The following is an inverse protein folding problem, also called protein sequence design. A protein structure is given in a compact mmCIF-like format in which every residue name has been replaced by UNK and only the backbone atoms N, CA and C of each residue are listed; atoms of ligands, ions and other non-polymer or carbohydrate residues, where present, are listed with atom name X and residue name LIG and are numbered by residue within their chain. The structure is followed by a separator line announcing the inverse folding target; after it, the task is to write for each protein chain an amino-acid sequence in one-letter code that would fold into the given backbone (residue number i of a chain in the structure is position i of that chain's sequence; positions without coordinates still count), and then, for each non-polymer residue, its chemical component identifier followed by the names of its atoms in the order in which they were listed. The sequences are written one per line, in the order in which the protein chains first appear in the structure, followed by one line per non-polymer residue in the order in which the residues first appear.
data_IF_977824215214
#
_entry.id   IF_977824215214
#
_cell.length_a   1.000
_cell.length_b   1.000
_cell.length_c   1.000
_cell.angle_alpha   90.00
_cell.angle_beta   90.00
_cell.angle_gamma   90.00
#
_symmetry.space_group_name_H-M   'P 1'
#
loop_
_entity.id
_entity.type
_entity.pdbx_description
1 polymer ?
#
# COMPACT_ATOMS: atom_id res chain seq x y z
N UNK A 1 37.26 -4.10 -1.95
CA UNK A 1 36.20 -2.90 -2.28
C UNK A 1 35.85 -1.99 -1.22
N UNK A 2 35.89 -0.88 -1.78
CA UNK A 2 35.55 0.12 -1.11
C UNK A 2 34.28 0.49 -1.39
N UNK A 3 33.43 0.66 0.04
CA UNK A 3 32.03 0.17 -0.32
C UNK A 3 31.54 1.62 0.04
N UNK A 4 32.27 2.54 0.18
CA UNK A 4 31.83 4.02 0.02
C UNK A 4 32.04 4.65 -1.63
N UNK A 5 32.57 4.00 -2.27
CA UNK A 5 32.91 3.71 -3.62
C UNK A 5 32.00 3.46 -4.01
N UNK A 6 31.49 2.23 -4.13
CA UNK A 6 29.94 1.49 -4.51
C UNK A 6 28.96 2.46 -4.48
N UNK A 7 28.63 2.65 -3.03
CA UNK A 7 27.66 3.87 -2.61
C UNK A 7 27.64 5.11 -3.89
N UNK A 8 28.82 5.80 -3.78
CA UNK A 8 29.37 6.67 -4.69
C UNK A 8 28.53 6.18 -6.72
N UNK A 9 28.95 5.10 -6.85
CA UNK A 9 28.74 4.92 -8.23
C UNK A 9 27.45 4.33 -8.23
N UNK A 10 26.43 4.03 -7.21
CA UNK A 10 25.42 3.12 -7.34
C UNK A 10 24.42 4.65 -7.49
N UNK A 11 24.80 5.80 -6.60
CA UNK A 11 24.03 6.81 -6.60
C UNK A 11 24.42 7.68 -8.30
N UNK A 12 25.27 7.34 -8.62
CA UNK A 12 26.11 8.30 -9.80
C UNK A 12 24.86 7.86 -11.09
N UNK A 13 24.87 5.96 -11.12
CA UNK A 13 24.29 5.34 -11.75
C UNK A 13 22.40 5.48 -11.64
N UNK A 14 21.73 5.61 -10.40
CA UNK A 14 20.42 6.10 -10.35
C UNK A 14 19.90 7.83 -10.34
N UNK A 15 20.95 8.37 -10.74
CA UNK A 15 20.69 9.88 -10.71
C UNK A 15 19.98 10.20 -11.50
N UNK A 16 19.09 9.80 -12.93
CA UNK A 16 18.45 9.85 -14.03
C UNK A 16 17.32 9.33 -13.41
N UNK A 17 17.22 8.08 -12.55
CA UNK A 17 15.72 7.53 -12.12
C UNK A 17 15.40 8.49 -11.02
N UNK A 18 16.29 9.39 -9.81
CA UNK A 18 15.63 10.33 -9.17
C UNK A 18 15.24 11.32 -9.46
N UNK A 19 15.61 11.32 -11.13
CA UNK A 19 15.26 13.07 -11.82
C UNK A 19 13.76 13.00 -11.62
N UNK A 20 13.43 11.09 -12.98
CA UNK A 20 12.31 11.07 -13.22
C UNK A 20 11.63 10.94 -11.99
N UNK A 21 11.82 10.01 -10.55
CA UNK A 21 10.49 10.71 -9.39
C UNK A 21 10.51 11.74 -8.72
N UNK A 22 11.46 12.55 -8.71
CA UNK A 22 11.29 13.96 -8.89
C UNK A 22 10.54 14.87 -9.32
N UNK A 23 9.98 14.20 -11.25
CA UNK A 23 8.98 15.02 -11.81
C UNK A 23 7.86 14.22 -11.49
N UNK A 24 7.38 13.43 -11.37
CA UNK A 24 6.29 12.62 -10.66
C UNK A 24 5.58 13.38 -9.28
N UNK A 25 6.79 13.62 -8.27
CA UNK A 25 6.56 14.51 -7.08
C UNK A 25 5.95 16.07 -7.46
N UNK A 26 6.96 16.53 -8.52
CA UNK A 26 6.30 17.68 -8.56
C UNK A 26 4.67 18.03 -9.26
N UNK A 27 4.57 16.52 -10.21
CA UNK A 27 3.15 16.68 -10.75
C UNK A 27 2.09 16.34 -9.44
N UNK A 28 2.49 15.25 -8.60
CA UNK A 28 1.71 15.08 -7.60
C UNK A 28 1.19 15.82 -6.58
N UNK A 29 2.22 16.56 -6.41
CA UNK A 29 2.49 17.80 -5.56
C UNK A 29 1.65 19.13 -5.57
N UNK A 30 1.71 19.38 -7.05
CA UNK A 30 1.11 20.42 -7.99
C UNK A 30 -0.29 20.07 -7.56
N UNK A 31 -0.80 18.51 -8.03
CA UNK A 31 -2.28 17.83 -7.92
C UNK A 31 -2.86 18.26 -6.92
N UNK A 32 -2.43 18.26 -5.71
CA UNK A 32 -2.48 18.00 -4.23
C UNK A 32 -2.84 19.64 -3.48
N UNK A 33 -1.61 20.34 -4.34
CA UNK A 33 -1.91 21.81 -3.78
C UNK A 33 -3.38 22.31 -4.69
N UNK A 34 -3.43 22.25 -5.54
CA UNK A 34 -4.83 22.53 -6.38
C UNK A 34 -5.81 22.24 -5.83
N UNK A 35 -5.98 20.70 -5.41
CA UNK A 35 -6.86 20.44 -4.77
C UNK A 35 -7.41 21.49 -3.25
N UNK A 36 -6.56 21.39 -2.35
CA UNK A 36 -6.40 22.54 -1.47
C UNK A 36 -7.01 23.81 -2.01
N UNK A 37 -6.70 24.57 -2.59
CA UNK A 37 -6.82 25.89 -3.14
C UNK A 37 -8.50 25.48 -3.32
N UNK A 38 -8.99 24.60 -4.15
CA UNK A 38 -10.00 24.94 -5.01
C UNK A 38 -11.49 24.46 -3.92
N UNK A 39 -10.76 23.90 -2.04
CA UNK A 39 -11.77 23.93 -1.97
C UNK A 39 -11.56 24.82 -0.31
N UNK A 40 -10.46 25.58 -0.69
CA UNK A 40 -10.51 26.53 0.45
C UNK A 40 -9.97 26.01 1.80
N UNK A 41 -9.16 24.97 1.89
CA UNK A 41 -8.42 24.44 2.72
C UNK A 41 -8.15 25.37 3.85
N UNK A 42 -8.30 25.85 5.18
CA UNK A 42 -8.43 26.85 5.90
C UNK A 42 -7.76 26.07 7.74
N UNK A 43 -7.42 27.10 8.31
CA UNK A 43 -7.06 26.16 9.81
C UNK A 43 -8.24 25.70 10.04
N UNK A 44 -9.51 26.72 10.27
CA UNK A 44 -10.97 26.34 10.65
C UNK A 44 -11.29 24.91 10.43
N UNK A 45 -10.94 24.20 9.27
CA UNK A 45 -11.04 22.91 9.27
C UNK A 45 -10.10 22.13 9.91
N UNK A 46 -9.17 22.48 10.77
CA UNK A 46 -8.77 21.34 11.92
C UNK A 46 -9.49 21.23 13.25
N UNK A 47 -10.30 22.11 13.14
CA UNK A 47 -11.23 22.31 14.52
C UNK A 47 -11.80 20.77 14.66
N UNK A 48 -11.74 20.56 16.34
CA UNK A 48 -11.83 18.96 16.41
C UNK A 48 -13.92 18.96 16.68
N UNK A 49 -14.13 17.76 16.38
CA UNK A 49 -15.84 17.61 16.86
C UNK A 49 -16.17 16.50 17.15
N UNK A 50 -16.75 17.04 18.69
CA UNK A 50 -17.20 15.40 19.49
C UNK A 50 -18.29 14.97 19.65
N UNK A 51 -18.94 14.15 20.39
CA UNK A 51 -19.97 13.17 20.40
C UNK A 51 -20.80 12.57 18.74
N UNK A 52 -21.66 12.98 18.51
CA UNK A 52 -21.70 12.38 17.17
C UNK A 52 -21.23 13.48 16.07
N UNK A 53 -20.55 13.91 15.86
CA UNK A 53 -19.71 14.88 14.86
C UNK A 53 -20.77 15.04 13.59
N UNK A 54 -21.78 15.49 13.98
CA UNK A 54 -22.86 16.45 12.79
C UNK A 54 -21.76 17.62 12.51
N UNK A 55 -22.30 18.06 11.30
CA UNK A 55 -21.77 19.31 10.64
C UNK A 55 -20.47 19.36 10.40
N UNK A 56 -19.63 18.29 10.73
CA UNK A 56 -18.04 18.31 10.69
C UNK A 56 -17.87 19.29 9.26
N UNK A 57 -17.49 20.31 9.08
CA UNK A 57 -16.79 20.53 7.95
C UNK A 57 -15.65 20.33 7.57
N UNK A 58 -14.52 20.02 8.37
CA UNK A 58 -13.39 19.80 8.52
C UNK A 58 -13.12 18.70 7.76
N UNK A 59 -13.92 17.53 8.65
CA UNK A 59 -13.93 16.08 8.43
C UNK A 59 -14.56 15.91 6.66
N UNK A 60 -15.70 16.51 6.63
CA UNK A 60 -16.13 16.12 4.99
C UNK A 60 -15.58 17.18 3.74
N UNK A 61 -15.09 18.16 4.43
CA UNK A 61 -13.72 18.95 3.18
C UNK A 61 -12.46 18.20 3.24
N UNK A 62 -12.23 17.29 4.21
CA UNK A 62 -11.24 16.63 4.07
C UNK A 62 -11.57 15.27 2.76
N UNK A 63 -12.66 14.57 2.95
CA UNK A 63 -13.07 13.84 1.96
C UNK A 63 -13.12 14.06 0.54
N UNK A 64 -13.76 15.38 0.76
CA UNK A 64 -14.10 16.14 -0.65
C UNK A 64 -12.42 16.38 -1.56
N UNK A 65 -11.80 16.65 -0.62
CA UNK A 65 -9.95 16.62 -1.00
C UNK A 65 -9.29 15.85 -1.45
N UNK A 66 -9.77 14.50 -0.54
CA UNK A 66 -9.44 12.56 -1.41
C UNK A 66 -10.07 12.92 -2.60
N UNK A 67 -11.06 13.15 -2.40
CA UNK A 67 -11.90 12.68 -3.77
C UNK A 67 -11.19 13.53 -4.88
N UNK A 68 -10.94 15.38 -5.03
CA UNK A 68 -10.60 15.64 -5.87
C UNK A 68 -9.45 15.14 -6.32
N UNK A 69 -8.28 15.04 -5.49
CA UNK A 69 -6.63 14.20 -5.93
C UNK A 69 -6.84 12.90 -6.54
N UNK A 70 -7.85 12.12 -5.97
CA UNK A 70 -7.91 11.39 -6.63
C UNK A 70 -8.65 10.75 -7.61
N UNK A 71 -9.11 11.82 -8.41
CA UNK A 71 -10.43 12.04 -9.44
C UNK A 71 -11.96 11.06 -9.02
N UNK A 72 -12.07 10.68 -7.98
CA UNK A 72 -13.53 9.96 -7.65
C UNK A 72 -14.49 11.67 -7.41
N UNK A 73 -16.05 10.72 -7.29
CA UNK A 73 -16.42 11.77 -7.43
C UNK A 73 -17.09 11.48 -5.93
N UNK A 74 -16.93 10.96 -4.43
CA UNK A 74 -16.71 10.76 -3.58
C UNK A 74 -15.68 10.32 -2.51
N UNK A 75 -15.53 10.17 -1.07
CA UNK A 75 -14.51 9.75 -0.51
C UNK A 75 -15.32 9.69 1.08
N UNK A 76 -14.24 8.62 1.55
CA UNK A 76 -14.79 7.85 2.95
C UNK A 76 -13.18 8.24 3.97
N UNK A 77 -12.89 9.59 4.54
CA UNK A 77 -11.79 9.69 5.38
C UNK A 77 -11.39 9.89 6.64
N UNK A 78 -11.54 8.52 6.77
CA UNK A 78 -12.01 8.40 8.55
C UNK A 78 -10.98 7.96 9.93
N UNK A 79 -10.53 8.25 10.72
CA UNK A 79 -9.06 7.70 11.83
C UNK A 79 -10.78 6.26 12.43
N UNK A 80 -11.93 6.41 12.17
CA UNK A 80 -12.14 5.22 12.60
C UNK A 80 -12.60 3.97 11.66
N UNK A 81 -11.72 3.91 10.23
CA UNK A 81 -11.00 3.54 9.52
C UNK A 81 -9.74 2.76 9.73
N UNK A 82 -9.84 1.84 10.73
CA UNK A 82 -8.57 1.68 11.69
C UNK A 82 -7.12 0.95 11.28
N UNK A 83 -8.05 0.59 9.61
CA UNK A 83 -6.73 -0.07 8.85
C UNK A 83 -7.13 -0.36 7.54
N UNK A 84 -6.09 -0.29 6.44
CA UNK A 84 -6.35 -0.67 4.96
C UNK A 84 -6.93 -1.87 5.27
N UNK A 85 -6.88 -2.72 5.33
CA UNK A 85 -7.62 -3.89 5.25
C UNK A 85 -9.35 -3.37 6.23
N UNK A 86 -9.60 -2.53 7.08
CA UNK A 86 -10.32 -2.41 7.60
C UNK A 86 -11.57 -1.41 6.53
N UNK A 87 -10.40 -0.84 5.43
CA UNK A 87 -10.92 0.02 4.92
C UNK A 87 -11.95 -0.69 3.59
N UNK A 88 -10.97 -1.86 2.75
CA UNK A 88 -10.61 -2.68 2.02
C UNK A 88 -12.43 -3.84 2.32
N UNK A 89 -12.64 -4.19 3.91
CA UNK A 89 -14.02 -4.56 4.13
C UNK A 89 -14.81 -3.95 4.14
N UNK A 90 -15.16 -3.08 4.99
CA UNK A 90 -15.88 -1.88 4.44
C UNK A 90 -16.26 -1.86 2.84
N UNK A 91 -15.40 -2.14 1.94
CA UNK A 91 -15.60 -1.29 0.70
C UNK A 91 -16.40 -2.72 0.59
N UNK A 92 -16.00 -4.07 0.13
CA UNK A 92 -16.61 -5.01 -0.06
C UNK A 92 -17.72 -5.21 0.63
N UNK A 93 -17.88 -5.08 1.76
CA UNK A 93 -19.27 -5.14 2.89
C UNK A 93 -20.09 -4.49 2.60
N UNK A 94 -19.76 -3.29 1.79
CA UNK A 94 -20.77 -1.88 1.89
C UNK A 94 -21.49 -2.61 0.29
N UNK A 95 -20.78 -3.21 -0.12
CA UNK A 95 -21.07 -2.93 -1.78
C UNK A 95 -21.55 -4.36 -2.30
N UNK A 96 -21.44 -5.73 -1.49
CA UNK A 96 -21.94 -6.86 -1.95
C UNK A 96 -22.83 -7.25 -1.13
N UNK A 97 -24.04 -8.33 -1.87
CA UNK A 97 -25.20 -8.71 -0.71
C UNK A 97 -25.44 -10.61 -1.37
N UNK A 98 -26.08 -10.58 -0.36
CA UNK A 98 -26.44 -12.27 -0.22
C UNK A 98 -26.90 -13.12 -1.84
N UNK A 99 -25.80 -13.65 -2.63
CA UNK A 99 -26.26 -14.38 -4.12
C UNK A 99 -25.32 -12.97 -4.92
N UNK A 100 -24.78 -12.48 -4.50
CA UNK A 100 -23.22 -11.76 -5.19
C UNK A 100 -22.00 -12.58 -5.21
N UNK A 101 -21.37 -12.34 -6.07
CA UNK A 101 -19.74 -13.13 -6.28
C UNK A 101 -19.00 -11.99 -6.09
N UNK A 102 -17.79 -12.04 -5.70
CA UNK A 102 -16.46 -11.24 -5.61
C UNK A 102 -15.54 -12.12 -6.36
N UNK A 103 -15.14 -11.35 -7.69
CA UNK A 103 -13.83 -11.77 -8.09
C UNK A 103 -12.46 -11.31 -8.32
N UNK A 104 -11.88 -12.07 -7.39
CA UNK A 104 -10.12 -11.39 -7.71
C UNK A 104 -9.55 -11.61 -9.10
N UNK A 105 -9.03 -10.53 -9.83
CA UNK A 105 -8.43 -11.06 -11.30
C UNK A 105 -6.96 -11.08 -11.34
N UNK A 106 -6.20 -10.94 -9.84
CA UNK A 106 -5.25 -10.52 -9.94
C UNK A 106 -4.36 -11.69 -8.74
N UNK A 107 -4.74 -12.59 -9.09
CA UNK A 107 -4.23 -13.87 -8.00
C UNK A 107 -5.39 -14.16 -6.94
N UNK A 108 -4.80 -14.85 -5.76
CA UNK A 108 -5.22 -14.28 -4.24
C UNK A 108 -4.97 -13.02 -3.50
N UNK A 109 -5.82 -12.74 -2.60
CA UNK A 109 -5.29 -11.46 -2.26
C UNK A 109 -4.54 -11.54 -1.15
N UNK A 110 -3.83 -10.55 -0.35
CA UNK A 110 -2.68 -11.28 0.91
C UNK A 110 -3.91 -11.60 2.03
N UNK A 111 -2.86 -12.61 2.61
CA UNK A 111 -3.32 -13.10 3.92
C UNK A 111 -4.70 -12.99 4.63
N UNK A 112 -4.38 -11.56 5.19
CA UNK A 112 -5.41 -11.30 6.08
C UNK A 112 -7.34 -11.28 5.43
N UNK A 113 -7.09 -11.21 4.16
CA UNK A 113 -8.33 -10.70 3.09
C UNK A 113 -9.19 -12.24 3.23
N UNK A 114 -8.43 -13.59 3.37
CA UNK A 114 -8.94 -14.84 3.26
C UNK A 114 -9.93 -14.93 4.71
N UNK A 115 -9.83 -14.45 5.75
CA UNK A 115 -10.38 -14.45 6.47
C UNK A 115 -11.80 -13.37 6.35
N UNK A 116 -11.68 -12.25 5.94
CA UNK A 116 -12.81 -11.35 4.94
C UNK A 116 -14.07 -12.09 4.11
N UNK A 117 -13.05 -12.77 3.35
CA UNK A 117 -13.79 -13.52 2.64
C UNK A 117 -13.91 -15.04 2.80
N UNK A 118 -13.61 -15.61 3.56
CA UNK A 118 -13.81 -16.73 4.44
C UNK A 118 -14.05 -18.26 3.58
N UNK A 119 -13.28 -19.15 4.51
CA UNK A 119 -13.36 -20.58 3.59
C UNK A 119 -14.96 -21.30 3.97
N UNK A 120 -14.76 -22.22 2.88
CA UNK A 120 -15.58 -23.23 2.55
C UNK A 120 -16.15 -24.28 3.70
N UNK A 121 -17.03 -24.32 4.31
CA UNK A 121 -16.95 -25.14 5.65
C UNK A 121 -16.65 -24.55 6.99
N UNK A 122 -15.75 -23.29 6.72
CA UNK A 122 -14.98 -22.76 7.90
C UNK A 122 -15.87 -22.20 9.00
N UNK A 123 -15.70 -22.10 9.90
CA UNK A 123 -16.05 -21.40 11.04
C UNK A 123 -16.54 -19.97 11.09
N UNK A 124 -18.28 -19.70 11.52
CA UNK A 124 -18.63 -18.24 10.75
C UNK A 124 -18.14 -17.07 11.65
N UNK A 125 -17.94 -16.68 11.31
CA UNK A 125 -17.09 -15.24 11.73
C UNK A 125 -17.58 -14.23 11.35
N UNK A 126 -18.41 -13.95 10.66
CA UNK A 126 -19.38 -13.01 9.78
C UNK A 126 -18.45 -12.47 8.73
N UNK A 127 -17.66 -13.72 8.02
CA UNK A 127 -17.26 -13.67 6.37
C UNK A 127 -18.30 -12.99 5.50
N UNK A 128 -17.37 -12.68 4.41
CA UNK A 128 -18.40 -12.51 3.49
C UNK A 128 -19.03 -13.96 2.52
N UNK A 129 -18.72 -15.14 2.43
CA UNK A 129 -19.34 -16.79 2.91
C UNK A 129 -20.09 -16.52 3.66
N UNK A 130 -20.28 -16.49 4.85
CA UNK A 130 -21.23 -16.47 6.05
C UNK A 130 -22.15 -15.27 5.50
N UNK A 131 -22.08 -14.53 4.99
CA UNK A 131 -22.99 -13.46 4.26
C UNK A 131 -24.15 -14.44 3.40
N UNK A 132 -23.70 -14.89 2.76
CA UNK A 132 -23.95 -15.85 0.82
C UNK A 132 -23.11 -14.76 0.19
N UNK A 133 -22.12 -14.27 0.39
CA UNK A 133 -21.53 -13.74 -0.85
C UNK A 133 -20.23 -14.73 -1.26
N UNK A 134 -20.83 -15.38 -2.63
CA UNK A 134 -19.32 -16.15 -3.48
C UNK A 134 -18.17 -15.46 -3.53
N UNK A 135 -17.04 -16.62 -3.94
CA UNK A 135 -15.38 -15.84 -3.85
C UNK A 135 -15.23 -16.54 -4.91
N UNK A 136 -14.43 -15.99 -5.78
CA UNK A 136 -13.34 -16.70 -6.79
C UNK A 136 -12.23 -16.08 -7.02
N UNK A 137 -11.02 -16.48 -7.50
CA UNK A 137 -9.90 -15.79 -7.90
C UNK A 137 -9.30 -16.61 -9.30
N UNK A 138 -8.52 -15.35 -9.96
CA UNK A 138 -8.37 -15.73 -11.10
C UNK A 138 -6.57 -16.15 -10.69
N UNK A 139 -5.58 -17.02 -10.62
CA UNK A 139 -4.46 -17.15 -10.84
C UNK A 139 -3.65 -16.30 -12.00
N UNK A 140 -2.52 -15.13 -11.17
CA UNK A 140 -1.75 -14.84 -12.27
C UNK A 140 -0.95 -15.60 -13.15
N UNK A 141 -0.74 -15.58 -14.21
CA UNK A 141 0.58 -16.31 -15.48
C UNK A 141 1.46 -16.46 -14.77
N UNK A 142 2.30 -17.84 -15.57
CA UNK A 142 3.85 -18.02 -14.85
C UNK A 142 4.77 -16.89 -15.18
N UNK A 143 4.38 -15.62 -15.91
CA UNK A 143 5.04 -14.48 -16.53
C UNK A 143 4.94 -13.55 -15.88
N UNK A 144 3.61 -13.56 -14.11
CA UNK A 144 3.30 -12.47 -13.29
C UNK A 144 2.07 -11.71 -14.46
N UNK A 145 1.70 -11.61 -15.19
CA UNK A 145 0.91 -10.77 -15.93
C UNK A 145 -0.69 -11.57 -15.60
N UNK A 146 -1.73 -11.08 -16.09
CA UNK A 146 -3.31 -11.28 -15.40
C UNK A 146 -3.68 -12.24 -16.79
N UNK A 147 -4.63 -13.01 -17.26
CA UNK A 147 -4.77 -14.06 -17.97
C UNK A 147 -6.11 -13.44 -18.66
N UNK A 148 -6.42 -12.71 -19.60
CA UNK A 148 -7.10 -12.23 -20.05
C UNK A 148 -8.42 -12.92 -20.35
N UNK A 149 -8.18 -13.97 -21.05
CA UNK A 149 -9.19 -14.89 -21.62
C UNK A 149 -10.01 -16.01 -20.40
N UNK A 150 -9.12 -16.19 -19.15
CA UNK A 150 -9.65 -16.47 -17.91
C UNK A 150 -10.48 -15.53 -17.26
N UNK A 151 -10.37 -14.48 -17.25
CA UNK A 151 -11.21 -13.36 -16.89
C UNK A 151 -12.34 -12.83 -17.42
N UNK A 152 -12.22 -13.45 -18.92
CA UNK A 152 -13.68 -13.75 -19.94
C UNK A 152 -14.15 -15.35 -19.61
N UNK A 153 -13.66 -15.77 -19.53
CA UNK A 153 -14.60 -17.65 -18.66
C UNK A 153 -15.17 -16.96 -17.91
N UNK A 154 -14.51 -16.22 -16.48
CA UNK A 154 -15.03 -16.75 -15.25
C UNK A 154 -15.92 -15.83 -14.78
N UNK A 155 -16.06 -14.50 -15.65
CA UNK A 155 -17.13 -13.66 -15.24
C UNK A 155 -18.66 -14.06 -15.50
N UNK A 156 -19.51 -13.74 -14.78
CA UNK A 156 -20.56 -14.87 -14.16
C UNK A 156 -21.62 -13.17 -14.17
N UNK A 157 -23.03 -13.71 -14.18
CA UNK A 157 -24.38 -13.03 -14.37
C UNK A 157 -23.91 -12.91 -12.81
N UNK A 158 -23.79 -13.67 -11.77
CA UNK A 158 -23.83 -12.74 -10.14
C UNK A 158 -21.83 -12.40 -9.53
N UNK A 159 -21.20 -11.98 -10.55
CA UNK A 159 -20.23 -11.33 -10.46
C UNK A 159 -20.75 -10.18 -10.17
N UNK A 160 -20.65 -9.52 -9.02
CA UNK A 160 -20.57 -8.14 -8.50
C UNK A 160 -19.97 -6.89 -8.63
N UNK A 161 -18.65 -7.72 -8.03
CA UNK A 161 -17.04 -6.69 -7.76
C UNK A 161 -16.24 -7.52 -8.39
N UNK A 162 -15.66 -7.07 -9.42
CA UNK A 162 -13.98 -7.23 -10.21
C UNK A 162 -13.13 -6.57 -8.85
N UNK A 163 -12.60 -7.53 -8.28
CA UNK A 163 -10.96 -7.08 -7.03
C UNK A 163 -9.65 -7.05 -7.86
N UNK A 164 -9.12 -6.13 -8.17
CA UNK A 164 -7.48 -5.53 -8.51
C UNK A 164 -6.88 -5.00 -7.28
N UNK A 165 -5.67 -6.04 -7.01
CA UNK A 165 -4.90 -5.95 -6.16
C UNK A 165 -3.75 -4.95 -6.85
N UNK A 166 -3.05 -3.64 -6.10
CA UNK A 166 -2.12 -2.89 -6.99
C UNK A 166 -0.83 -3.43 -6.79
N UNK A 167 -0.57 -3.56 -5.22
CA UNK A 167 0.86 -4.18 -4.96
C UNK A 167 0.46 -5.65 -4.86
N UNK A 168 2.15 -6.14 -5.33
CA UNK A 168 2.27 -7.94 -5.20
C UNK A 168 2.52 -8.08 -3.33
N UNK A 169 2.47 -7.04 -2.49
CA UNK A 169 2.61 -7.63 -1.32
C UNK A 169 3.47 -8.32 -1.04
N UNK A 170 3.45 -9.93 -0.42
CA UNK A 170 4.62 -10.73 -0.58
C UNK A 170 4.26 -11.66 -1.61
N UNK A 171 3.85 -11.76 -2.64
CA UNK A 171 3.67 -12.80 -3.66
C UNK A 171 4.67 -12.51 -4.63
N UNK A 172 5.19 -13.62 -5.26
CA UNK A 172 6.04 -13.56 -6.62
C UNK A 172 5.81 -13.11 -7.38
N UNK A 173 5.32 -12.12 -7.76
CA UNK A 173 4.81 -11.45 -9.12
C UNK A 173 5.14 -10.09 -8.76
N UNK A 174 5.13 -9.52 -9.87
CA UNK A 174 5.32 -7.83 -10.33
C UNK A 174 3.75 -7.08 -9.80
N UNK A 175 4.26 -6.10 -9.10
CA UNK A 175 2.79 -5.06 -9.10
C UNK A 175 2.76 -4.66 -9.90
N UNK A 176 1.18 -4.67 -10.56
CA UNK A 176 0.65 -3.77 -11.31
C UNK A 176 0.69 -2.40 -11.63
N UNK A 177 1.12 -1.64 -12.75
CA UNK A 177 1.29 -0.23 -13.61
C UNK A 177 -0.39 0.21 -13.49
N UNK A 178 -0.97 1.51 -13.55
CA UNK A 178 -2.06 1.99 -13.86
C UNK A 178 -1.98 1.57 -15.41
N UNK A 179 -1.12 1.32 -16.08
CA UNK A 179 -1.33 1.07 -17.60
C UNK A 179 -2.44 -0.57 -17.64
N UNK A 180 -1.48 -1.03 -16.52
CA UNK A 180 -1.74 -2.70 -16.96
C UNK A 180 -3.40 -2.38 -16.16
N UNK A 181 -3.55 -1.90 -15.25
CA UNK A 181 -4.85 -1.95 -14.29
C UNK A 181 -5.96 -1.23 -15.40
N UNK A 182 -5.64 -0.58 -15.48
CA UNK A 182 -6.36 0.03 -16.90
C UNK A 182 -6.78 -1.08 -18.33
N UNK A 183 -5.41 -1.77 -18.14
CA UNK A 183 -5.95 -2.49 -19.42
C UNK A 183 -7.35 -3.96 -19.03
N UNK A 184 -6.71 -4.58 -17.71
CA UNK A 184 -7.45 -5.37 -16.70
C UNK A 184 -8.92 -4.78 -16.73
N UNK A 185 -9.13 -3.26 -16.52
CA UNK A 185 -10.63 -2.69 -16.57
C UNK A 185 -11.18 -2.80 -18.07
N UNK A 186 -10.52 -2.66 -18.93
CA UNK A 186 -10.98 -2.73 -20.16
C UNK A 186 -11.43 -3.83 -20.36
N UNK A 187 -10.85 -4.93 -20.04
CA UNK A 187 -11.14 -6.37 -20.50
C UNK A 187 -12.31 -6.96 -19.77
N UNK A 188 -12.81 -6.67 -18.27
CA UNK A 188 -14.11 -6.69 -17.89
C UNK A 188 -14.96 -6.20 -18.11
N UNK A 189 -14.97 -4.77 -18.72
CA UNK A 189 -15.75 -3.85 -19.17
C UNK A 189 -16.33 -4.20 -20.34
N UNK A 190 -15.56 -5.08 -21.29
CA UNK A 190 -16.09 -5.66 -22.38
C UNK A 190 -17.12 -7.28 -22.27
N UNK A 191 -16.79 -7.81 -21.01
CA UNK A 191 -17.79 -8.85 -20.93
C UNK A 191 -18.71 -8.17 -19.89
N UNK A 192 -18.32 -7.31 -19.17
CA UNK A 192 -19.66 -7.31 -17.78
C UNK A 192 -19.41 -5.86 -17.32
N UNK A 193 -20.25 -4.86 -18.30
CA UNK A 193 -19.96 -3.64 -18.05
C UNK A 193 -20.57 -3.11 -16.64
N UNK A 194 -21.50 -3.67 -16.05
CA UNK A 194 -21.97 -2.91 -14.80
C UNK A 194 -21.55 -3.32 -13.71
N UNK A 195 -20.47 -4.81 -13.49
CA UNK A 195 -19.19 -4.76 -12.53
C UNK A 195 -19.18 -4.06 -12.41
N UNK A 196 -18.82 -3.89 -10.75
CA UNK A 196 -17.95 -2.81 -9.60
C UNK A 196 -16.30 -3.38 -9.94
N UNK A 197 -15.64 -2.04 -10.11
CA UNK A 197 -14.21 -2.19 -10.43
C UNK A 197 -13.81 -1.92 -9.12
N UNK A 198 -13.00 -2.61 -8.18
CA UNK A 198 -12.67 -2.33 -7.09
C UNK A 198 -11.20 -2.69 -7.22
N UNK A 199 -9.82 -1.64 -6.93
CA UNK A 199 -8.95 -1.63 -6.28
C UNK A 199 -8.59 -1.43 -5.46
N UNK A 200 -7.89 -2.80 -4.89
CA UNK A 200 -6.36 -2.20 -3.44
C UNK A 200 -5.48 -1.35 -3.68
N UNK A 201 -5.49 0.03 -3.46
CA UNK A 201 -4.08 0.93 -3.93
C UNK A 201 -2.88 0.77 -2.71
N UNK A 202 -3.44 0.49 -2.02
CA UNK A 202 -2.52 0.12 -0.66
C UNK A 202 -0.66 0.30 -1.56
N UNK A 203 -0.15 1.29 -0.94
CA UNK A 203 1.49 1.52 -1.52
C UNK A 203 1.80 2.20 -2.86
N UNK A 204 0.38 2.24 -3.54
CA UNK A 204 0.91 2.81 -4.91
C UNK A 204 -0.14 4.12 -5.01
N UNK A 205 -0.07 4.68 -4.25
CA UNK A 205 -0.72 5.98 -4.03
C UNK A 205 0.49 7.23 -4.08
N UNK A 206 0.54 7.86 -5.12
CA UNK A 206 1.34 8.98 -5.87
C UNK A 206 2.63 8.29 -6.22
N UNK A 207 2.98 6.76 -6.39
CA UNK A 207 4.24 6.60 -7.10
C UNK A 207 4.31 6.38 -8.60
N UNK A 208 2.67 7.19 -9.09
CA UNK A 208 2.95 7.60 -10.50
C UNK A 208 1.50 8.61 -10.38
N UNK A 209 1.76 9.40 -11.70
CA UNK A 209 0.81 10.55 -12.01
C UNK A 209 -0.42 10.50 -12.36
N UNK A 210 -0.95 9.46 -12.42
CA UNK A 210 -2.38 8.92 -11.97
C UNK A 210 -3.00 7.68 -11.08
N UNK A 211 -4.01 7.68 -10.86
CA UNK A 211 -4.52 6.70 -9.69
C UNK A 211 -5.72 5.90 -10.57
N UNK A 212 -5.86 4.46 -9.83
CA UNK A 212 -6.86 3.76 -10.79
C UNK A 212 -8.26 4.14 -11.01
N UNK A 213 -8.57 5.51 -10.48
CA UNK A 213 -9.95 5.86 -10.46
C UNK A 213 -9.83 6.12 -11.87
N UNK A 214 -8.82 7.43 -11.90
CA UNK A 214 -8.35 7.38 -13.30
C UNK A 214 -8.21 6.57 -14.56
N UNK A 215 -7.84 5.20 -14.47
CA UNK A 215 -7.65 4.04 -15.10
C UNK A 215 -8.91 3.32 -15.00
N UNK A 216 -10.26 3.74 -14.79
CA UNK A 216 -12.14 3.27 -14.95
C UNK A 216 -12.00 2.92 -13.87
N UNK A 217 -11.03 2.64 -12.73
CA UNK A 217 -11.74 1.84 -11.29
C UNK A 217 -13.18 2.70 -10.48
N UNK A 218 -14.46 2.01 -10.28
CA UNK A 218 -14.95 2.63 -9.49
C UNK A 218 -15.14 2.75 -8.26
N UNK A 219 -13.85 1.90 -7.32
CA UNK A 219 -13.90 2.27 -6.47
C UNK A 219 -12.73 1.86 -5.44
N UNK A 220 -11.74 2.54 -4.86
CA UNK A 220 -10.58 2.36 -4.71
C UNK A 220 -10.20 2.14 -3.17
N UNK A 221 -9.31 1.48 -2.24
CA UNK A 221 -9.41 1.46 -0.54
C UNK A 221 -7.79 1.48 -0.19
N UNK A 222 -7.49 2.25 0.82
CA UNK A 222 -5.89 2.32 1.27
C UNK A 222 -5.81 2.28 2.66
N UNK A 223 -4.70 2.77 3.23
CA UNK A 223 -4.54 3.09 4.75
C UNK A 223 -3.74 4.14 4.64
N UNK A 224 -4.27 4.97 5.60
CA UNK A 224 -3.50 6.26 6.15
C UNK A 224 -1.75 6.47 6.97
N UNK A 225 -1.67 5.11 7.52
CA UNK A 225 -0.42 4.71 8.08
C UNK A 225 0.54 4.25 6.97
N UNK A 226 0.23 4.38 5.42
CA UNK A 226 0.89 4.41 4.48
C UNK A 226 1.35 5.52 3.58
N UNK A 227 1.24 5.53 2.45
CA UNK A 227 1.35 6.64 1.41
C UNK A 227 0.79 7.49 1.68
N UNK A 228 -0.77 7.73 1.78
CA UNK A 228 -1.66 8.89 1.66
C UNK A 228 -1.19 9.88 3.33
N UNK A 229 -0.62 9.24 4.23
CA UNK A 229 -0.56 9.59 5.80
C UNK A 229 0.76 10.66 5.78
N UNK A 230 1.76 10.37 5.15
CA UNK A 230 2.97 11.45 4.67
C UNK A 230 3.66 11.04 5.80
N UNK A 231 3.09 9.93 6.28
CA UNK A 231 4.07 9.47 8.02
C UNK A 231 3.94 10.93 9.27
N UNK A 232 2.59 10.62 8.93
CA UNK A 232 2.10 12.17 10.35
C UNK A 232 0.65 11.56 10.48
N UNK A 233 -0.04 10.76 9.78
CA UNK A 233 -1.30 10.67 10.33
C UNK A 233 -1.05 9.19 11.14
N UNK A 234 -1.54 8.91 12.47
CA UNK A 234 -1.38 8.38 13.51
C UNK A 234 -2.25 6.93 12.90
N UNK A 235 -3.51 7.12 12.37
CA UNK A 235 -4.64 5.89 12.18
C UNK A 235 -5.07 6.25 11.09
N UNK A 236 -5.80 4.90 10.70
CA UNK A 236 -6.87 5.60 9.12
C UNK A 236 -6.80 4.96 7.82
N UNK A 237 -7.89 4.80 7.09
CA UNK A 237 -8.16 4.38 5.91
C UNK A 237 -8.95 5.64 5.18
N UNK A 238 -8.82 5.17 3.55
CA UNK A 238 -9.36 5.70 2.76
C UNK A 238 -10.32 4.98 1.77
N UNK A 239 -11.94 5.76 1.45
CA UNK A 239 -12.39 4.85 0.53
C UNK A 239 -12.74 5.83 -0.80
N UNK A 240 -12.57 5.88 -2.09
CA UNK A 240 -12.41 6.94 -2.89
C UNK A 240 -13.48 6.20 -4.00
N UNK A 241 -14.18 6.76 -4.65
CA UNK A 241 -14.68 6.22 -5.86
C UNK A 241 -16.32 7.01 -6.15
N UNK A 242 -17.28 6.18 -6.84
CA UNK A 242 -18.27 6.55 -7.13
C UNK A 242 -19.23 7.15 -5.88
N UNK A 243 -19.77 7.51 -6.07
CA UNK A 243 -20.95 8.43 -4.87
C UNK A 243 -21.74 7.11 -4.61
N UNK A 244 -22.41 6.68 -4.96
CA UNK A 244 -23.59 5.64 -4.70
C UNK A 244 -22.48 4.54 -4.03
N UNK A 245 -21.53 3.80 -4.42
CA UNK A 245 -20.50 3.08 -3.74
C UNK A 245 -20.04 3.67 -2.27
N UNK A 246 -19.69 4.70 -2.61
CA UNK A 246 -19.25 5.49 -0.93
C UNK A 246 -19.89 5.89 -0.19
N UNK A 247 -21.50 5.94 -0.59
CA UNK A 247 -22.94 5.95 0.80
C UNK A 247 -22.89 4.52 0.98
N UNK A 248 -22.83 3.76 0.34
CA UNK A 248 -22.82 2.48 1.01
C UNK A 248 -22.02 2.03 1.58
N UNK A 249 -20.78 2.20 1.29
CA UNK A 249 -19.53 2.09 2.30
C UNK A 249 -19.61 2.62 3.80
N UNK A 250 -20.40 4.11 3.92
CA UNK A 250 -20.30 5.06 4.68
C UNK A 250 -21.71 4.11 5.65
N UNK A 251 -22.40 3.47 5.02
CA UNK A 251 -23.64 2.58 5.94
C UNK A 251 -22.87 1.43 6.42
N UNK A 252 -22.42 0.78 6.33
CA UNK A 252 -21.68 -0.34 6.17
C UNK A 252 -20.34 0.23 7.56
N UNK A 253 -19.67 1.06 7.48
CA UNK A 253 -18.93 1.78 8.17
C UNK A 253 -19.36 2.33 9.84
N UNK A 254 -20.81 2.87 9.63
CA UNK A 254 -21.45 3.05 10.65
C UNK A 254 -22.74 2.49 10.81
N UNK A 255 -24.06 3.23 10.07
CA UNK A 255 -25.26 2.05 9.96
C UNK A 255 -25.96 3.09 9.09
N UNK A 256 -26.97 1.97 8.53
CA UNK A 256 -28.06 2.72 7.50
C UNK A 256 -28.61 3.70 8.52
N UNK A 257 -29.00 4.96 7.43
CA UNK A 257 -29.48 6.31 7.54
C UNK A 257 -28.96 7.07 8.62
N UNK A 258 -27.59 6.68 9.05
CA UNK A 258 -26.30 7.50 9.37
C UNK A 258 -25.76 8.32 8.44
N UNK A 259 -25.06 7.01 7.69
CA UNK A 259 -23.96 7.19 6.53
C UNK A 259 -22.40 8.33 7.01
N UNK A 260 -22.30 8.84 6.23
CA UNK A 260 -21.18 10.00 6.46
C UNK A 260 -21.70 10.54 7.56
N UNK A 261 -22.76 11.22 7.64
CA UNK A 261 -23.21 12.22 8.52
C UNK A 261 -22.31 12.19 10.04
N UNK A 262 -22.55 11.18 10.42
CA UNK A 262 -21.63 11.17 11.59
C UNK A 262 -20.38 10.34 11.80
N UNK A 263 -19.90 10.68 13.32
CA UNK A 263 -18.21 10.10 13.44
C UNK A 263 -17.76 11.25 13.72
N UNK A 264 -17.25 11.31 15.03
CA UNK A 264 -16.53 12.81 15.33
C UNK A 264 -14.85 12.48 15.19
N UNK A 265 -14.59 13.88 14.79
CA UNK A 265 -13.09 13.57 13.80
C UNK A 265 -12.21 13.93 15.12
N UNK A 266 -12.19 14.09 16.38
CA UNK A 266 -11.56 14.57 17.70
C UNK A 266 -10.29 15.20 17.31
N UNK A 267 -9.22 15.05 16.96
CA UNK A 267 -7.95 15.90 17.17
C UNK A 267 -7.31 15.48 16.05
N UNK A 268 -7.32 14.32 15.07
CA UNK A 268 -6.99 13.84 13.59
C UNK A 268 -7.06 14.49 12.81
N UNK A 269 -7.76 15.92 12.28
CA UNK A 269 -8.15 16.61 11.18
C UNK A 269 -6.53 16.85 10.40
N UNK A 270 -6.21 17.99 11.75
CA UNK A 270 -4.44 18.69 11.18
C UNK A 270 -3.63 17.87 10.22
N UNK A 271 -3.68 16.26 10.93
CA UNK A 271 -2.47 15.42 11.08
C UNK A 271 -2.19 14.59 9.46
N UNK A 272 -4.21 14.44 9.34
CA UNK A 272 -4.76 13.99 8.20
C UNK A 272 -4.49 15.09 6.96
N UNK A 273 -4.99 16.05 7.09
CA UNK A 273 -4.52 17.45 6.19
C UNK A 273 -2.82 17.56 5.51
N UNK A 274 -2.25 17.37 6.77
CA UNK A 274 -0.97 17.84 6.71
C UNK A 274 -0.19 16.58 5.99
N UNK A 275 -0.64 15.46 6.32
CA UNK A 275 -0.26 14.12 6.00
C UNK A 275 -0.11 14.15 4.28
N UNK A 276 -1.96 14.37 4.03
CA UNK A 276 -1.92 14.18 2.55
C UNK A 276 -1.36 15.05 1.41
N UNK A 277 -0.89 16.19 2.53
CA UNK A 277 0.00 17.45 1.37
C UNK A 277 1.53 17.08 1.73
N UNK A 278 1.70 16.12 2.66
CA UNK A 278 3.17 15.65 1.87
C UNK A 278 3.71 14.68 1.88
N UNK A 279 2.11 13.69 1.48
CA UNK A 279 2.43 12.75 0.84
C UNK A 279 2.94 11.75 -0.46
N UNK A 280 3.01 13.28 -1.20
CA UNK A 280 3.57 13.14 -2.92
C UNK A 280 5.19 13.25 -2.38
N UNK A 281 5.65 14.33 -2.07
CA UNK A 281 6.82 14.05 -1.35
C UNK A 281 7.80 12.81 -0.58
N UNK A 282 6.97 12.39 0.18
CA UNK A 282 7.84 11.84 1.22
C UNK A 282 7.59 9.87 0.67
N UNK A 283 6.75 9.55 -0.25
CA UNK A 283 6.41 8.72 -1.05
C UNK A 283 7.51 8.83 -2.37
N UNK A 284 8.21 9.81 -3.06
CA UNK A 284 9.17 10.01 -3.62
C UNK A 284 10.54 9.54 -3.17
N UNK A 285 10.39 10.11 -1.71
CA UNK A 285 11.80 9.97 -1.02
C UNK A 285 12.03 8.49 -0.63
N UNK A 286 11.04 7.64 -0.21
CA UNK A 286 11.07 6.42 0.00
C UNK A 286 10.98 5.03 -1.34
N UNK A 287 10.88 6.26 -2.95
CA UNK A 287 10.58 5.51 -3.98
C UNK A 287 11.99 5.50 -4.38
N UNK A 288 12.86 7.10 -4.49
CA UNK A 288 14.05 6.78 -4.33
C UNK A 288 15.37 5.84 -3.29
N UNK A 289 14.60 5.48 -2.69
CA UNK A 289 15.27 4.78 -1.67
C UNK A 289 15.21 3.40 -2.07
N UNK A 290 14.16 3.01 -2.08
CA UNK A 290 13.79 1.38 -2.91
C UNK A 290 14.75 1.13 -4.23
N UNK A 291 14.93 2.41 -5.02
CA UNK A 291 15.29 2.54 -6.07
C UNK A 291 17.04 2.35 -5.83
N UNK A 292 17.57 3.50 -5.00
CA UNK A 292 19.03 3.08 -4.45
C UNK A 292 19.13 1.55 -3.95
N UNK A 293 18.14 1.03 -2.45
CA UNK A 293 18.35 -0.31 -2.19
C UNK A 293 18.96 -1.14 -3.23
N UNK A 294 18.19 -1.31 -4.31
CA UNK A 294 18.05 -2.02 -5.48
C UNK A 294 19.69 -2.54 -6.32
N UNK A 295 19.52 -1.02 -6.16
CA UNK A 295 21.44 -0.43 -7.52
C UNK A 295 22.14 -1.02 -6.39
N UNK A 296 22.26 -0.87 -5.22
CA UNK A 296 23.04 -0.79 -4.26
C UNK A 296 23.58 -2.22 -4.04
N UNK A 297 22.45 -2.92 -3.87
CA UNK A 297 22.69 -4.64 -3.24
C UNK A 297 23.15 -5.16 -4.79
N UNK A 298 21.98 -5.14 -6.01
CA UNK A 298 22.64 -5.83 -7.49
C UNK A 298 24.27 -5.54 -7.30
N UNK A 299 24.66 -4.49 -6.57
CA UNK A 299 26.05 -4.02 -7.30
C UNK A 299 26.79 -5.05 -6.57
N UNK A 300 26.84 -5.61 -5.44
CA UNK A 300 27.16 -6.67 -4.34
C UNK A 300 27.10 -7.83 -4.53
N UNK A 301 26.17 -8.20 -5.84
CA UNK A 301 25.40 -9.49 -5.95
C UNK A 301 24.68 -10.05 -5.31
N UNK A 302 23.68 -9.16 -4.45
CA UNK A 302 21.89 -9.91 -3.75
C UNK A 302 21.56 -9.81 -5.30
N UNK A 303 20.20 -10.73 -5.04
CA UNK A 303 19.37 -10.45 -5.89
C UNK A 303 18.14 -9.43 -5.93
N UNK A 304 17.98 -8.55 -6.43
CA UNK A 304 17.54 -7.67 -5.74
C UNK A 304 15.03 -7.48 -7.32
N UNK A 305 14.26 -7.44 -6.55
CA UNK A 305 13.12 -7.31 -6.80
C UNK A 305 12.15 -6.82 -6.11
N UNK A 306 12.09 -5.28 -7.64
CA UNK A 306 12.16 -4.83 -8.79
C UNK A 306 13.93 -4.16 -8.85
N UNK A 307 14.13 -4.39 -9.98
CA UNK A 307 15.73 -4.12 -10.18
C UNK A 307 15.29 -2.34 -10.06
N UNK A 308 16.51 -1.95 -10.18
CA UNK A 308 16.64 -0.05 -10.07
C UNK A 308 15.41 0.54 -11.32
N UNK A 309 15.99 -0.19 -12.19
CA UNK A 309 16.03 0.19 -13.76
C UNK A 309 13.89 0.11 -14.24
N UNK A 310 13.57 -1.04 -13.31
CA UNK A 310 11.89 -1.48 -13.29
C UNK A 310 11.63 -0.40 -13.47
N UNK A 311 9.94 -0.12 -14.03
CA UNK A 311 9.44 0.69 -13.73
C UNK A 311 8.34 0.23 -12.21
N UNK A 312 8.09 1.34 -11.53
CA UNK A 312 7.39 1.27 -10.48
C UNK A 312 5.99 1.89 -10.00
N UNK A 313 5.23 1.30 -9.52
CA UNK A 313 3.77 1.36 -9.10
C UNK A 313 3.46 1.14 -7.84
N UNK A 314 4.30 0.82 -7.06
CA UNK A 314 3.99 0.96 -5.33
C UNK A 314 5.83 1.16 -4.70
N UNK A 315 5.76 0.97 -3.39
CA UNK A 315 6.96 1.03 -2.52
C UNK A 315 7.79 -0.10 -2.20
N UNK A 316 7.40 -1.45 -2.78
CA UNK A 316 7.47 -2.61 -2.46
C UNK A 316 8.90 -2.40 -3.17
N UNK A 317 9.79 -3.33 -2.09
CA UNK A 317 11.29 -3.52 -2.83
C UNK A 317 11.42 -4.92 -2.18
N UNK A 318 12.03 -5.90 -2.57
CA UNK A 318 12.56 -7.38 -2.20
C UNK A 318 14.40 -7.78 -2.00
N UNK A 319 15.31 -7.82 -1.49
CA UNK A 319 16.28 -8.68 -1.91
C UNK A 319 15.89 -9.99 -1.16
N UNK A 320 16.82 -10.81 -2.31
CA UNK A 320 16.67 -12.36 -1.50
C UNK A 320 18.22 -12.59 -1.15
N UNK A 321 18.41 -13.16 -0.23
CA UNK A 321 20.05 -13.52 0.97
C UNK A 321 19.99 -15.14 0.22
N UNK A 322 21.30 -15.29 0.54
CA UNK A 322 21.25 -16.57 0.44
C UNK A 322 21.41 -17.44 1.79
N UNK A 323 21.23 -16.96 2.46
CA UNK A 323 21.14 -17.82 4.14
C UNK A 323 19.96 -16.88 4.87
N UNK A 324 19.48 -17.58 5.83
CA UNK A 324 18.31 -16.89 6.75
C UNK A 324 19.61 -15.87 8.03
N UNK A 325 20.63 -16.29 8.22
CA UNK A 325 21.56 -15.63 9.13
C UNK A 325 21.86 -14.17 8.45
N UNK A 326 22.02 -14.72 6.83
CA UNK A 326 21.88 -13.15 6.79
C UNK A 326 21.07 -12.20 6.35
N UNK A 327 19.82 -12.50 6.26
CA UNK A 327 18.66 -12.03 6.06
C UNK A 327 18.16 -11.60 7.91
N UNK A 328 18.38 -12.25 8.40
CA UNK A 328 18.22 -12.02 9.61
C UNK A 328 19.30 -10.98 10.16
N UNK A 329 20.36 -11.00 10.05
CA UNK A 329 21.37 -10.01 10.11
C UNK A 329 21.14 -8.98 9.88
N UNK A 330 20.70 -8.58 8.43
CA UNK A 330 20.30 -7.33 7.59
C UNK A 330 18.89 -6.67 8.16
N UNK A 331 17.83 -7.59 8.67
CA UNK A 331 16.87 -6.98 9.36
C UNK A 331 17.25 -6.44 10.68
N UNK A 332 18.00 -7.15 11.27
CA UNK A 332 18.33 -6.68 12.53
C UNK A 332 19.40 -5.01 12.58
N UNK A 333 19.98 -4.66 11.41
CA UNK A 333 20.57 -3.76 10.89
C UNK A 333 20.05 -2.59 10.91
N UNK A 334 18.83 -3.24 9.92
CA UNK A 334 17.79 -1.74 9.85
C UNK A 334 17.17 -1.03 10.86
N UNK A 335 16.42 -2.28 11.82
CA UNK A 335 16.35 -2.16 13.18
C UNK A 335 17.53 -1.27 14.11
N UNK A 336 18.73 -1.37 13.98
CA UNK A 336 19.19 -0.57 14.92
C UNK A 336 19.87 0.77 14.20
N UNK A 337 19.15 1.05 12.90
CA UNK A 337 19.21 2.41 12.03
C UNK A 337 18.14 2.95 11.91
N UNK A 338 17.32 2.27 13.04
CA UNK A 338 15.96 2.90 13.14
C UNK A 338 15.81 4.10 14.17
N UNK A 339 14.92 5.01 13.95
CA UNK A 339 15.10 6.05 15.18
C UNK A 339 14.41 5.71 16.22
N UNK A 340 13.41 4.94 16.55
CA UNK A 340 12.54 4.40 17.65
C UNK A 340 13.16 2.93 17.50
N UNK A 341 13.19 2.26 19.25
CA UNK A 341 13.58 1.59 19.38
C UNK A 341 14.86 0.49 18.88
N UNK A 342 15.87 1.65 18.48
CA UNK A 342 16.82 0.49 17.62
C UNK A 342 17.48 -0.42 18.65
N UNK A 343 17.80 -0.17 20.24
CA UNK A 343 18.03 -1.00 20.74
C UNK A 343 17.11 -2.36 21.08
N UNK A 344 16.18 -2.67 20.36
CA UNK A 344 15.38 -3.75 20.78
C UNK A 344 15.54 -4.72 19.31
N UNK A 345 16.49 -5.58 19.34
CA UNK A 345 16.87 -6.21 18.11
C UNK A 345 15.69 -7.21 18.04
N UNK A 346 14.85 -7.34 16.47
CA UNK A 346 14.19 -8.58 16.13
C UNK A 346 14.80 -9.80 15.81
N UNK A 347 13.66 -10.61 16.33
CA UNK A 347 14.28 -12.28 16.27
C UNK A 347 13.08 -12.77 15.41
N UNK A 348 13.23 -14.14 14.94
CA UNK A 348 12.30 -14.75 14.24
C UNK A 348 11.44 -15.10 15.19
N UNK A 349 9.88 -15.32 14.99
CA UNK A 349 8.95 -15.22 15.39
C UNK A 349 7.82 -15.60 14.72
N UNK A 350 6.63 -16.41 15.25
CA UNK A 350 5.55 -17.13 14.48
C UNK A 350 4.72 -16.00 14.72
N UNK A 351 4.15 -15.88 13.29
CA UNK A 351 3.13 -14.72 13.55
C UNK A 351 1.66 -15.13 12.94
N UNK A 352 0.60 -14.95 13.31
CA UNK A 352 -0.54 -15.33 13.59
C UNK A 352 -0.81 -15.11 11.62
N UNK A 353 -1.24 -16.53 10.85
CA UNK A 353 -1.10 -16.36 9.03
C UNK A 353 -0.21 -16.60 8.50
N UNK A 354 0.81 -16.74 9.23
CA UNK A 354 1.97 -17.24 8.38
C UNK A 354 2.36 -18.62 9.06
N UNK A 355 2.79 -19.40 8.17
CA UNK A 355 3.68 -20.85 8.19
C UNK A 355 4.84 -20.92 9.02
N UNK A 356 5.25 -20.12 8.45
CA UNK A 356 7.31 -19.85 8.97
C UNK A 356 7.32 -18.97 10.26
N UNK A 357 8.20 -18.36 10.51
CA UNK A 357 8.71 -17.65 11.52
C UNK A 357 9.08 -16.35 10.51
N UNK A 358 8.64 -15.23 11.30
CA UNK A 358 8.96 -14.13 10.24
C UNK A 358 9.79 -13.33 11.24
N UNK A 359 11.01 -12.02 10.37
CA UNK A 359 11.22 -11.22 11.24
C UNK A 359 10.85 -9.80 10.79
N UNK A 360 10.95 -8.79 11.78
CA UNK A 360 10.56 -7.51 11.53
C UNK A 360 11.04 -6.55 11.96
N UNK A 361 12.03 -5.83 11.22
CA UNK A 361 12.61 -4.76 11.73
C UNK A 361 11.42 -3.62 11.46
N UNK A 362 10.46 -2.53 12.39
CA UNK A 362 9.72 -1.75 12.29
C UNK A 362 10.36 -0.81 13.29
N UNK A 363 11.21 0.12 13.69
CA UNK A 363 11.93 0.95 14.45
C UNK A 363 10.74 2.28 14.08
N UNK A 364 9.64 2.45 14.49
CA UNK A 364 8.60 3.55 13.44
C UNK A 364 8.14 4.56 14.59
N UNK A 365 7.71 5.53 14.06
CA UNK A 365 7.03 6.77 14.87
C UNK A 365 6.00 6.29 15.26
N UNK A 366 4.96 6.04 14.07
CA UNK A 366 3.88 5.43 14.10
C UNK A 366 3.53 3.79 14.13
N UNK A 367 3.08 3.00 15.34
CA UNK A 367 2.78 1.72 15.15
C UNK A 367 2.68 1.00 14.20
N UNK A 368 3.42 0.34 13.38
CA UNK A 368 2.71 -0.58 11.62
C UNK A 368 2.76 0.44 10.60
N UNK A 369 3.52 1.66 10.57
CA UNK A 369 3.65 2.61 9.40
C UNK A 369 4.33 1.74 8.11
N UNK A 370 4.35 1.66 7.26
CA UNK A 370 4.95 1.06 6.03
C UNK A 370 5.30 2.37 5.11
N UNK A 371 5.06 3.40 5.27
CA UNK A 371 5.48 4.62 4.94
C UNK A 371 6.98 5.41 5.60
N UNK A 372 7.17 4.84 6.90
CA UNK A 372 8.25 4.70 7.44
C UNK A 372 9.27 3.41 7.04
N UNK A 373 10.65 3.45 7.27
CA UNK A 373 11.67 2.81 7.06
C UNK A 373 11.24 1.45 7.84
N UNK A 374 11.07 0.61 7.37
CA UNK A 374 10.80 -0.98 7.84
C UNK A 374 11.64 -2.13 6.73
N UNK A 375 11.97 -3.35 7.44
CA UNK A 375 11.85 -4.67 6.73
C UNK A 375 11.61 -5.58 7.31
N UNK A 376 10.96 -7.36 6.64
CA UNK A 376 10.21 -7.77 6.68
C UNK A 376 10.55 -8.93 6.08
N UNK A 377 10.13 -10.10 6.54
CA UNK A 377 10.05 -11.22 5.63
C UNK A 377 10.11 -12.72 6.46
N UNK A 378 9.37 -13.57 5.68
CA UNK A 378 9.37 -14.98 6.15
C UNK A 378 10.83 -15.97 6.03
N UNK A 379 10.96 -16.52 7.06
CA UNK A 379 12.27 -17.46 7.39
C UNK A 379 12.26 -18.39 6.66
N UNK A 380 12.26 -18.57 5.33
CA UNK A 380 12.41 -19.70 4.65
C UNK A 380 12.95 -19.14 2.96
N UNK A 381 13.63 -20.44 2.51
CA UNK A 381 13.95 -20.09 0.59
C UNK A 381 13.30 -19.88 -0.02
N UNK A 382 13.57 -18.71 -0.91
CA UNK A 382 15.15 -18.11 -0.87
C UNK A 382 15.30 -16.75 -0.23
N UNK A 383 14.91 -16.48 1.22
CA UNK A 383 15.54 -15.98 2.06
C UNK A 383 15.10 -14.63 1.67
N UNK A 384 13.89 -14.07 1.18
CA UNK A 384 13.11 -12.52 0.65
C UNK A 384 13.05 -11.78 1.99
N UNK A 385 13.48 -10.39 1.62
CA UNK A 385 13.19 -9.48 2.78
C UNK A 385 12.77 -8.62 2.14
N UNK A 386 11.33 -7.71 2.66
CA UNK A 386 10.74 -6.66 2.18
C UNK A 386 11.07 -5.28 2.54
N UNK A 387 12.11 -4.91 1.61
CA UNK A 387 12.62 -3.68 2.22
C UNK A 387 12.04 -1.97 1.70
N UNK A 388 10.77 -1.27 2.64
CA UNK A 388 10.00 -0.83 1.79
C UNK A 388 10.15 0.53 2.99
N UNK A 389 9.12 1.92 2.65
CA UNK A 389 9.43 3.16 3.03
C UNK A 389 10.47 3.94 3.22
N UNK A 390 10.61 4.74 4.30
CA UNK A 390 11.82 5.95 4.53
C UNK A 390 11.21 7.49 4.56
N UNK A 391 10.72 8.04 5.34
CA UNK A 391 10.50 9.19 5.16
C UNK A 391 10.94 10.15 4.41
N UNK A 392 12.49 9.78 4.81
CA UNK A 392 13.89 10.75 4.05
C UNK A 392 14.79 9.78 3.08
N UNK A 393 14.82 10.14 1.98
CA UNK A 393 16.03 9.19 1.44
C UNK A 393 17.16 9.16 1.75
N UNK A 394 17.78 9.66 2.95
CA UNK A 394 18.99 10.17 3.38
C UNK A 394 18.49 9.15 4.47
N UNK A 395 17.77 8.26 5.23
CA UNK A 395 17.84 7.71 6.39
C UNK A 395 17.30 6.10 5.55
N UNK A 396 17.22 6.27 4.50
CA UNK A 396 16.79 4.95 4.08
C UNK A 396 18.51 4.61 3.58
N UNK A 397 19.38 5.51 2.84
CA UNK A 397 20.72 5.02 2.39
C UNK A 397 21.89 5.15 3.62
N UNK A 398 21.40 5.98 4.79
CA UNK A 398 22.33 5.75 6.09
C UNK A 398 22.22 3.89 6.31
N UNK A 399 20.74 3.56 7.07
CA UNK A 399 19.97 2.18 7.00
C UNK A 399 20.88 1.29 6.30
N UNK A 400 20.51 0.98 4.75
CA UNK A 400 20.87 0.58 3.99
C UNK A 400 22.26 0.00 4.28
N UNK A 401 23.22 1.22 4.39
CA UNK A 401 24.56 0.76 4.22
C UNK A 401 24.72 0.48 5.40
N UNK A 402 24.60 0.45 6.60
CA UNK A 402 24.59 0.77 8.09
C UNK A 402 24.10 -0.85 7.86
N UNK A 403 23.31 -1.46 7.34
CA UNK A 403 23.35 -3.14 7.34
C UNK A 403 23.99 -3.84 6.52
N UNK A 404 24.70 -3.82 5.15
CA UNK A 404 25.57 -4.13 4.60
C UNK A 404 26.87 -4.32 5.39
N UNK A 405 27.22 -3.03 6.12
CA UNK A 405 28.54 -3.04 7.09
C UNK A 405 28.93 -3.38 7.69
N UNK A 406 27.19 -3.96 9.01
CA UNK A 406 27.35 -4.98 9.56
C UNK A 406 27.49 -6.49 8.98
N UNK A 407 27.17 -7.00 8.12
CA UNK A 407 27.05 -8.42 7.36
C UNK A 407 28.42 -8.41 7.00
N UNK A 408 29.56 -7.50 6.97
CA UNK A 408 30.91 -7.58 6.36
C UNK A 408 31.99 -7.83 7.42
N UNK A 409 31.17 -6.77 8.80
CA UNK A 409 32.21 -7.31 9.79
C UNK A 409 31.99 -8.12 10.75
N UNK A 410 30.48 -8.42 10.94
CA UNK A 410 30.16 -9.59 11.23
C UNK A 410 30.98 -11.03 10.31
N UNK A 411 31.52 -10.75 8.79
CA UNK A 411 31.89 -12.25 8.38
C UNK A 411 31.12 -12.71 7.87
N UNK A 412 29.73 -12.30 8.06
CA UNK A 412 28.70 -12.88 7.62
C UNK A 412 28.42 -12.71 6.17
N UNK A 413 29.10 -11.73 5.17
CA UNK A 413 28.73 -11.60 3.70
C UNK A 413 30.56 -10.90 3.12
N UNK A 414 30.85 -11.42 2.41
CA UNK A 414 32.03 -11.09 1.68
C UNK A 414 31.85 -10.34 0.28
N UNK A 415 31.24 -8.91 -0.25
CA UNK A 415 31.58 -8.45 -0.95
C UNK A 415 31.70 -9.65 -2.86
N UNK A 416 31.04 -9.88 -3.75
CA UNK A 416 31.90 -10.22 -4.88
C UNK A 416 32.93 -9.32 -5.81
N UNK A 417 34.26 -9.35 -6.23
CA UNK A 417 35.15 -8.64 -6.72
C UNK A 417 34.45 -8.07 -8.22
#
# INVERSE_FOLDING_TARGET
MNIQEVIRQAEEEIIHKHKEVNQIVEENQANVLNAFQKLRVSDSHFNPTTGYGYDDFGRDTLEALYAEIFKAEDALVRPQLISGTHAITTALFGVLRPGDELLYITGEPYDTLHEVVGKKGGKDTGSLRDFGVSYNSIPITKEGSFDVERIRETISPETKIVAIQRSKGYDDRPSFTIEEISQMIKEVRQVKSDAVIFVDNCYGEFVETREPIEAGADLIAGSLIKNPGGGIARIGGYIAGRKDLIELCSYRLTAPGLGKETGASLNSLQEMYQGIFLAPHVVGEALKGAIFTAKFLETLGFNTNPSFDAKRTDLIQSVNFETAEQMVRFCQAIQQASPVNSHVLPQPSAMPGYEDDVIMAAGTFIQGASLELTADGPIRPPYTAFIQGGLTYAHVKIAVNQAVAHLIEDGIFTPVR
#
